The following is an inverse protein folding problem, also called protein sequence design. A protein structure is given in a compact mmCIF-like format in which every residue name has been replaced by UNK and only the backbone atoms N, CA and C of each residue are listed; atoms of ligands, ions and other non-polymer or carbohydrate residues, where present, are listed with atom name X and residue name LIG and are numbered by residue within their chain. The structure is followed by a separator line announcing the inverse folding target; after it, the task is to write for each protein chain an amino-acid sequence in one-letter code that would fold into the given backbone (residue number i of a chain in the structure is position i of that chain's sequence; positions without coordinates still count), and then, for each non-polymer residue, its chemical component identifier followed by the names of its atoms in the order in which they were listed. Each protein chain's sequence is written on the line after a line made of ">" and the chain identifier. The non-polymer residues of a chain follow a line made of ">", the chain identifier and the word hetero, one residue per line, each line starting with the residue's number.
data_IF_556494311272
#
_entry.id   IF_556494311272
#
_cell.length_a   1.000
_cell.length_b   1.000
_cell.length_c   1.000
_cell.angle_alpha   90.00
_cell.angle_beta   90.00
_cell.angle_gamma   90.00
#
_symmetry.space_group_name_H-M   'P 1'
#
loop_
_entity.id
_entity.type
_entity.pdbx_description
1 polymer ?
#
# COMPACT_ATOMS: atom_id res chain seq x y z
N UNK A 1 -8.21 6.54 -14.36
CA UNK A 1 -8.26 8.05 -13.56
C UNK A 1 -7.17 7.89 -12.52
N UNK A 2 -6.89 8.71 -11.72
CA UNK A 2 -5.73 8.94 -10.50
C UNK A 2 -6.43 9.05 -9.17
N UNK A 3 -5.89 8.23 -8.41
CA UNK A 3 -6.21 7.62 -7.32
C UNK A 3 -4.92 8.08 -6.19
N UNK A 4 -5.43 8.87 -5.23
CA UNK A 4 -4.18 9.11 -4.00
C UNK A 4 -4.19 7.79 -2.83
N UNK A 5 -2.34 7.15 -3.41
CA UNK A 5 -1.96 6.22 -2.94
C UNK A 5 -1.54 6.07 -1.07
N UNK A 6 -0.97 7.53 -1.24
CA UNK A 6 -0.73 7.92 0.34
C UNK A 6 -0.75 9.50 0.35
N UNK A 7 -0.71 10.12 1.57
CA UNK A 7 -0.30 11.25 1.82
C UNK A 7 0.32 11.38 3.31
N UNK A 8 1.29 11.97 3.28
CA UNK A 8 2.10 12.76 4.51
C UNK A 8 2.16 13.45 4.89
N UNK A 9 2.23 13.97 6.30
CA UNK A 9 1.88 15.81 6.25
C UNK A 9 2.96 15.73 7.77
N UNK A 10 4.13 16.27 7.43
CA UNK A 10 5.08 16.62 8.08
C UNK A 10 5.09 17.76 8.74
N UNK A 11 5.31 18.18 10.16
CA UNK A 11 5.76 19.23 10.64
C UNK A 11 7.11 19.91 10.27
N UNK A 12 6.99 21.13 9.93
CA UNK A 12 8.28 22.15 9.57
C UNK A 12 8.90 22.95 10.59
N UNK A 13 9.70 23.18 10.31
CA UNK A 13 10.43 24.28 11.35
C UNK A 13 9.63 25.58 11.26
N UNK A 14 9.32 25.99 12.99
CA UNK A 14 8.26 27.06 12.58
C UNK A 14 9.42 28.70 12.85
N UNK A 15 8.60 29.39 11.94
CA UNK A 15 9.50 30.61 12.29
C UNK A 15 8.78 31.41 13.25
N UNK A 16 9.57 32.19 13.78
CA UNK A 16 8.94 32.77 15.25
C UNK A 16 8.85 34.05 14.09
N UNK A 17 7.59 34.63 14.76
CA UNK A 17 7.02 36.22 14.11
C UNK A 17 7.73 37.02 15.21
N UNK A 18 7.32 38.33 15.24
CA UNK A 18 7.19 39.65 16.42
C UNK A 18 6.10 39.29 16.94
N UNK A 19 6.53 39.52 18.29
CA UNK A 19 5.61 38.77 19.93
C UNK A 19 4.45 40.01 19.45
N UNK A 20 3.13 40.04 19.92
CA UNK A 20 2.40 40.91 19.87
C UNK A 20 3.02 41.44 21.69
N UNK A 21 2.60 42.50 21.43
CA UNK A 21 2.59 43.58 22.68
C UNK A 21 1.49 43.29 23.43
N UNK A 22 1.41 42.43 24.55
CA UNK A 22 0.68 42.49 25.53
C UNK A 22 0.47 43.68 26.36
N UNK A 23 -0.83 44.10 27.09
CA UNK A 23 -1.06 44.65 28.39
C UNK A 23 -0.04 44.77 29.24
N UNK A 24 0.77 45.69 29.36
CA UNK A 24 1.67 45.50 31.01
C UNK A 24 3.07 45.52 30.23
N UNK A 25 3.31 45.44 28.38
CA UNK A 25 4.98 44.94 28.53
C UNK A 25 5.30 43.15 28.29
N UNK A 26 4.21 42.80 28.64
CA UNK A 26 4.66 41.26 27.76
C UNK A 26 4.70 40.99 26.42
N UNK A 27 5.64 40.38 26.02
CA UNK A 27 6.07 40.36 24.87
C UNK A 27 5.62 38.72 24.63
N UNK A 28 4.57 38.16 24.10
CA UNK A 28 4.56 36.80 23.61
C UNK A 28 4.96 36.23 22.31
N UNK A 29 5.48 35.01 21.64
CA UNK A 29 5.80 34.64 20.85
C UNK A 29 4.04 34.48 19.34
N UNK A 30 3.91 35.26 18.51
CA UNK A 30 3.44 34.36 18.00
C UNK A 30 3.94 33.33 16.84
N UNK A 31 3.88 32.36 16.72
CA UNK A 31 4.60 31.47 16.13
C UNK A 31 3.51 30.23 14.96
N UNK A 32 4.56 30.76 13.54
CA UNK A 32 3.21 30.02 12.88
C UNK A 32 3.45 28.90 12.65
N UNK A 33 2.76 27.42 12.15
CA UNK A 33 2.76 26.37 12.17
C UNK A 33 3.25 26.13 10.87
N UNK A 34 4.07 25.86 10.25
CA UNK A 34 4.01 25.33 8.84
C UNK A 34 3.94 23.73 8.63
N UNK A 35 3.80 23.16 7.60
CA UNK A 35 4.06 21.76 7.32
C UNK A 35 4.43 21.59 6.08
N UNK A 36 5.07 20.40 5.70
CA UNK A 36 5.66 19.49 4.09
C UNK A 36 4.59 18.87 4.18
N UNK A 37 3.74 18.41 2.77
CA UNK A 37 2.87 17.91 2.63
C UNK A 37 3.16 16.94 1.32
N UNK A 38 3.23 16.01 1.45
CA UNK A 38 3.48 15.01 0.07
C UNK A 38 2.81 13.90 -0.13
N UNK A 39 2.62 13.67 -1.38
CA UNK A 39 1.24 13.14 -1.93
C UNK A 39 1.69 12.14 -3.20
N UNK A 40 1.33 10.93 -2.80
CA UNK A 40 1.44 9.86 -3.74
C UNK A 40 0.14 9.94 -5.47
N UNK A 41 0.15 10.18 -6.41
CA UNK A 41 -0.59 9.79 -6.92
C UNK A 41 -0.33 8.46 -7.84
N UNK A 42 -1.25 7.36 -7.86
CA UNK A 42 -1.34 6.65 -8.85
C UNK A 42 -2.03 6.36 -9.78
N UNK A 43 -2.05 5.93 -11.09
CA UNK A 43 -3.36 5.46 -11.71
C UNK A 43 -3.80 4.46 -12.00
N UNK A 44 -5.40 4.01 -11.55
CA UNK A 44 -5.61 2.74 -11.47
C UNK A 44 -5.24 1.66 -12.42
N UNK A 45 -4.28 0.78 -11.89
CA UNK A 45 -3.70 -0.01 -12.75
C UNK A 45 -5.22 -1.18 -13.11
N UNK A 46 -5.56 -1.75 -13.97
CA UNK A 46 -5.91 -2.88 -14.77
C UNK A 46 -5.24 -3.79 -14.16
N UNK A 47 -4.77 -4.21 -12.87
CA UNK A 47 -4.65 -5.68 -13.05
C UNK A 47 -4.71 -6.99 -13.91
N UNK A 48 -4.37 -7.05 -14.79
CA UNK A 48 -4.68 -8.46 -15.50
C UNK A 48 -4.00 -9.85 -14.68
N UNK A 49 -5.20 -10.30 -14.37
CA UNK A 49 -4.35 -11.48 -13.31
C UNK A 49 -3.20 -12.25 -13.99
N UNK A 50 -2.07 -12.25 -13.53
CA UNK A 50 -0.88 -13.35 -13.84
C UNK A 50 -1.34 -14.82 -14.22
N UNK A 51 -1.76 -15.26 -15.35
CA UNK A 51 -2.23 -17.15 -15.14
C UNK A 51 -1.00 -17.43 -14.17
N UNK A 52 -2.23 -17.82 -13.81
CA UNK A 52 -1.97 -19.26 -12.77
C UNK A 52 -1.03 -20.17 -13.27
N UNK A 53 0.70 -20.36 -13.41
CA UNK A 53 1.55 -21.27 -13.34
C UNK A 53 0.29 -22.20 -12.94
N UNK A 54 0.09 -23.22 -13.90
CA UNK A 54 -0.24 -24.71 -13.77
C UNK A 54 0.30 -25.34 -12.73
N UNK A 55 -0.57 -25.27 -11.51
CA UNK A 55 -0.13 -26.21 -9.91
C UNK A 55 -1.24 -27.18 -10.63
N UNK A 56 -0.66 -28.09 -11.71
CA UNK A 56 -1.33 -29.47 -11.92
C UNK A 56 -0.68 -29.97 -13.12
N UNK A 57 0.30 -29.97 -12.90
CA UNK A 57 1.40 -31.01 -13.68
C UNK A 57 1.27 -32.44 -12.86
N UNK A 58 -0.34 -32.41 -13.56
CA UNK A 58 -0.81 -34.46 -13.19
C UNK A 58 0.35 -35.16 -13.07
N UNK A 59 1.40 -36.23 -12.00
CA UNK A 59 2.18 -36.66 -11.99
C UNK A 59 1.63 -37.82 -13.23
N UNK A 60 2.59 -37.85 -14.10
CA UNK A 60 2.13 -38.90 -15.29
C UNK A 60 2.33 -40.35 -14.47
N UNK A 61 1.15 -40.66 -14.17
CA UNK A 61 0.89 -41.76 -13.91
C UNK A 61 1.55 -42.76 -14.68
N UNK A 62 2.06 -43.82 -14.75
CA UNK A 62 1.93 -44.85 -15.59
C UNK A 62 0.88 -45.88 -16.11
N UNK A 63 0.54 -45.64 -17.05
CA UNK A 63 -0.93 -46.54 -17.82
C UNK A 63 -0.75 -47.87 -16.75
N UNK A 64 0.01 -48.70 -16.64
CA UNK A 64 -0.49 -49.73 -15.88
C UNK A 64 -0.82 -49.47 -14.05
N UNK A 65 -0.04 -48.38 -14.03
CA UNK A 65 -0.60 -48.30 -12.48
C UNK A 65 -1.85 -47.68 -12.48
N UNK A 66 -2.47 -47.02 -13.41
CA UNK A 66 -3.97 -46.49 -13.81
C UNK A 66 -4.82 -47.42 -13.68
N UNK A 67 -4.49 -48.80 -14.75
CA UNK A 67 -5.22 -49.75 -15.01
C UNK A 67 -5.90 -50.63 -13.50
N UNK A 68 -4.74 -50.81 -12.64
CA UNK A 68 -4.83 -51.26 -11.64
C UNK A 68 -5.15 -50.94 -10.54
N UNK A 69 -5.46 -49.25 -10.49
CA UNK A 69 -5.66 -48.75 -9.97
C UNK A 69 -7.65 -48.20 -10.19
N UNK A 70 -7.92 -48.70 -11.40
CA UNK A 70 -9.23 -48.94 -11.71
C UNK A 70 -10.06 -50.62 -11.58
N UNK A 71 -9.03 -51.29 -11.32
CA UNK A 71 -9.49 -52.34 -11.34
C UNK A 71 -9.79 -52.85 -9.38
N UNK A 72 -8.96 -52.43 -8.98
CA UNK A 72 -8.96 -52.09 -7.31
C UNK A 72 -10.58 -51.56 -6.65
N UNK A 73 -10.67 -50.69 -7.95
CA UNK A 73 -11.99 -49.74 -7.21
C UNK A 73 -13.05 -50.06 -8.25
N UNK A 74 -12.94 -51.61 -8.52
CA UNK A 74 -13.81 -52.28 -9.36
C UNK A 74 -14.98 -53.66 -8.73
N UNK A 75 -14.00 -53.92 -7.82
CA UNK A 75 -14.18 -54.86 -6.40
C UNK A 75 -14.84 -54.06 -5.10
#
# INVERSE_FOLDING_TARGET
>A
SLVIEHIQVNKAPKSAGAGHTEAHGRINPYMSFPCHIEMILTEKEQIVPKPEEEVAQKKKISQKKLKNQKLMARE
#
